data_IF_890010485085
#
_entry.id   IF_890010485085
#
_cell.length_a   1.000
_cell.length_b   1.000
_cell.length_c   1.000
_cell.angle_alpha   90.00
_cell.angle_beta   90.00
_cell.angle_gamma   90.00
#
_symmetry.space_group_name_H-M   'P 1'
#
loop_
_entity.id
_entity.type
_entity.pdbx_description
1 polymer ?
#
# COMPACT_ATOMS: atom_id res chain seq x y z
N UNK A 1 10.57 -15.35 -23.73
CA UNK A 1 11.71 -14.16 -22.71
C UNK A 1 11.05 -12.89 -23.84
N UNK A 2 10.38 -12.04 -23.14
CA UNK A 2 10.83 -10.58 -22.92
C UNK A 2 10.21 -10.04 -21.86
N UNK A 3 10.73 -10.17 -20.88
CA UNK A 3 10.97 -9.06 -19.55
C UNK A 3 11.71 -7.91 -20.41
N UNK A 4 11.19 -7.06 -21.04
CA UNK A 4 11.79 -5.82 -21.07
C UNK A 4 11.22 -4.67 -21.96
N UNK A 5 10.21 -4.21 -21.33
CA UNK A 5 9.87 -3.04 -21.12
C UNK A 5 9.03 -2.36 -20.21
N UNK A 6 9.17 -2.30 -19.64
CA UNK A 6 8.30 -1.77 -18.81
C UNK A 6 9.16 -0.01 -17.76
N UNK A 7 8.77 0.43 -19.33
CA UNK A 7 9.27 1.86 -19.20
C UNK A 7 8.95 2.65 -18.85
N UNK A 8 9.42 3.46 -17.68
CA UNK A 8 9.08 4.57 -16.69
C UNK A 8 7.82 5.02 -16.57
N UNK A 9 6.95 3.55 -15.78
CA UNK A 9 6.06 3.80 -15.05
C UNK A 9 6.51 4.82 -13.47
N UNK A 10 5.60 5.71 -13.68
CA UNK A 10 5.76 6.48 -12.33
C UNK A 10 4.95 5.66 -11.23
N UNK A 11 5.46 6.35 -9.94
CA UNK A 11 4.73 5.66 -8.35
C UNK A 11 3.47 5.22 -9.31
N UNK A 12 2.68 6.62 -9.49
CA UNK A 12 1.04 6.59 -9.58
C UNK A 12 0.61 5.54 -10.44
N UNK A 13 1.58 5.27 -11.75
CA UNK A 13 0.67 4.02 -12.41
C UNK A 13 0.91 2.87 -11.97
N UNK A 14 1.86 2.72 -11.00
CA UNK A 14 2.14 1.62 -10.71
C UNK A 14 1.17 1.52 -9.77
N UNK A 15 0.82 2.44 -8.54
CA UNK A 15 -0.02 2.37 -8.10
C UNK A 15 -1.49 1.89 -8.07
N UNK A 16 -1.66 2.47 -9.20
CA UNK A 16 -2.82 2.55 -9.99
C UNK A 16 -3.29 0.66 -10.27
N UNK A 17 -2.62 0.64 -11.33
CA UNK A 17 -2.22 -1.04 -11.68
C UNK A 17 -2.85 -1.85 -11.00
N UNK A 18 -1.46 -1.78 -9.36
CA UNK A 18 -1.68 -2.78 -8.33
C UNK A 18 -2.69 -2.88 -7.38
N UNK A 19 -3.67 -1.62 -7.83
CA UNK A 19 -5.01 -1.37 -6.71
C UNK A 19 -6.07 -2.31 -8.03
N UNK A 20 -5.99 -2.43 -9.15
CA UNK A 20 -6.97 -2.75 -9.87
C UNK A 20 -6.85 -4.79 -9.92
N UNK A 21 -5.38 -4.99 -9.79
CA UNK A 21 -5.38 -6.20 -9.75
C UNK A 21 -5.17 -7.04 -8.58
N UNK A 22 -5.47 -6.55 -7.24
CA UNK A 22 -5.57 -6.24 -6.02
C UNK A 22 -7.25 -6.67 -5.63
N UNK A 23 -8.22 -5.99 -6.57
CA UNK A 23 -9.66 -6.14 -6.71
C UNK A 23 -9.39 -6.84 -7.41
N UNK A 24 -8.99 -7.54 -8.27
CA UNK A 24 -9.46 -9.08 -8.98
C UNK A 24 -9.25 -10.38 -8.54
N UNK A 25 -8.79 -10.15 -7.33
CA UNK A 25 -8.32 -11.27 -5.95
C UNK A 25 -7.26 -12.08 -6.34
N UNK A 26 -6.27 -11.56 -7.43
CA UNK A 26 -5.34 -12.08 -7.66
C UNK A 26 -3.94 -11.80 -6.32
N UNK A 27 -4.38 -11.64 -5.06
CA UNK A 27 -3.02 -11.23 -4.80
C UNK A 27 -1.73 -11.65 -4.48
N UNK A 28 -1.62 -13.01 -4.38
CA UNK A 28 -0.49 -13.54 -4.48
C UNK A 28 0.76 -13.17 -5.60
N UNK A 29 0.58 -12.60 -6.48
CA UNK A 29 1.02 -12.78 -7.45
C UNK A 29 1.63 -11.23 -7.57
N UNK A 30 0.54 -10.45 -7.27
CA UNK A 30 0.71 -8.76 -7.07
C UNK A 30 1.40 -8.25 -6.52
N UNK A 31 1.75 -9.20 -4.98
CA UNK A 31 2.63 -9.08 -3.80
C UNK A 31 4.03 -9.27 -4.62
N UNK A 32 4.36 -10.52 -5.64
CA UNK A 32 5.02 -10.87 -5.46
C UNK A 32 5.79 -10.01 -6.47
N UNK A 33 5.50 -9.31 -7.57
CA UNK A 33 5.56 -8.34 -8.86
C UNK A 33 5.82 -7.38 -8.19
N UNK A 34 5.40 -6.67 -6.81
CA UNK A 34 5.62 -5.16 -6.29
C UNK A 34 7.09 -5.61 -5.74
N UNK A 35 7.38 -6.63 -5.33
CA UNK A 35 9.00 -6.55 -4.70
C UNK A 35 9.86 -6.50 -5.90
N UNK A 36 9.42 -6.83 -7.09
CA UNK A 36 10.64 -6.36 -7.95
C UNK A 36 10.83 -5.54 -8.73
N UNK A 37 10.59 -4.22 -8.34
CA UNK A 37 10.42 -2.80 -8.19
C UNK A 37 11.88 -2.40 -8.04
N UNK A 38 13.04 -1.81 -8.94
CA UNK A 38 13.75 -1.63 -7.96
C UNK A 38 14.07 -0.46 -6.76
N UNK A 39 13.26 0.55 -7.45
CA UNK A 39 13.30 1.84 -6.25
C UNK A 39 12.03 1.50 -5.48
N UNK A 40 13.04 1.68 -4.53
CA UNK A 40 12.04 1.48 -2.59
C UNK A 40 11.44 2.36 -3.02
N UNK A 41 10.84 3.55 -2.89
CA UNK A 41 9.91 4.57 -2.74
C UNK A 41 8.77 4.48 -4.23
N UNK A 42 9.40 4.08 -5.32
CA UNK A 42 8.03 2.99 -6.36
C UNK A 42 7.39 1.98 -5.69
N UNK A 43 8.46 0.86 -5.36
CA UNK A 43 7.57 -0.57 -4.45
C UNK A 43 6.77 0.04 -3.41
N UNK A 44 6.86 1.15 -2.48
CA UNK A 44 6.34 1.23 -1.70
C UNK A 44 4.85 1.75 -1.85
N UNK A 45 4.37 2.47 -3.01
CA UNK A 45 3.53 3.25 -3.45
C UNK A 45 2.77 2.10 -4.49
N UNK A 46 3.57 1.34 -5.31
CA UNK A 46 3.11 -0.11 -5.45
C UNK A 46 1.98 -0.67 -5.01
N UNK A 47 2.86 -1.31 -3.39
CA UNK A 47 2.41 -2.04 -2.35
C UNK A 47 1.31 -1.12 -2.00
N UNK A 48 1.27 0.01 -1.39
CA UNK A 48 -0.22 1.23 -1.44
C UNK A 48 -1.48 0.58 -2.28
N UNK A 49 -0.55 0.67 -3.58
CA UNK A 49 -1.93 0.68 -4.46
C UNK A 49 -2.77 -0.45 -4.17
N UNK A 50 -1.69 -2.28 -3.88
CA UNK A 50 -2.53 -2.86 -3.46
C UNK A 50 -3.02 -2.76 -1.85
N UNK A 51 -3.07 -1.97 -1.08
CA UNK A 51 -3.91 -2.23 0.25
C UNK A 51 -4.90 -1.46 -0.37
N UNK A 52 -5.46 -0.38 -0.93
CA UNK A 52 -6.67 0.49 -1.48
C UNK A 52 -7.02 -1.01 -1.88
N UNK A 53 -6.96 -1.78 -2.94
CA UNK A 53 -7.48 -2.51 -3.99
C UNK A 53 -8.06 -3.82 -2.83
N UNK A 54 -7.19 -3.94 -1.83
CA UNK A 54 -7.65 -4.66 -0.80
C UNK A 54 -9.12 -4.09 0.09
N UNK A 55 -8.49 -3.01 0.45
CA UNK A 55 -9.57 -1.88 0.91
C UNK A 55 -11.31 -2.22 0.63
N UNK A 56 -11.23 -2.00 -0.98
CA UNK A 56 -12.10 -2.32 -2.09
C UNK A 56 -12.85 -3.08 -2.06
N UNK A 57 -12.34 -4.60 -1.63
CA UNK A 57 -12.95 -5.57 -1.32
C UNK A 57 -12.98 -6.38 -0.06
N UNK A 58 -12.78 -5.18 0.74
CA UNK A 58 -13.18 -5.08 2.04
C UNK A 58 -12.56 -6.44 3.34
N UNK A 59 -11.26 -6.78 2.33
CA UNK A 59 -10.09 -7.74 2.57
C UNK A 59 -8.95 -6.23 3.75
N UNK A 60 -10.27 -6.49 4.61
CA UNK A 60 -8.90 -5.22 5.68
C UNK A 60 -7.54 -6.46 6.33
N UNK A 61 -8.05 -7.67 6.89
CA UNK A 61 -6.57 -7.94 7.68
C UNK A 61 -5.34 -8.31 6.30
N UNK A 62 -5.89 -8.84 4.80
CA UNK A 62 -4.62 -8.94 3.99
C UNK A 62 -4.24 -7.74 3.64
N UNK A 63 -5.06 -6.12 3.93
CA UNK A 63 -4.61 -5.08 3.68
C UNK A 63 -3.81 -4.67 5.15
N UNK A 64 -3.93 -4.86 6.03
CA UNK A 64 -3.07 -4.74 7.27
C UNK A 64 -1.78 -5.44 7.28
N UNK A 65 -1.36 -6.80 6.53
CA UNK A 65 -0.93 -7.86 6.43
C UNK A 65 0.60 -7.44 4.95
N UNK A 66 -0.33 -6.70 4.14
CA UNK A 66 0.40 -5.83 2.83
C UNK A 66 0.86 -4.60 3.59
N UNK A 67 0.29 -4.08 4.44
CA UNK A 67 0.95 -2.44 5.02
C UNK A 67 2.42 -3.02 6.01
N UNK A 68 2.30 -4.21 6.49
CA UNK A 68 3.13 -4.88 7.43
C UNK A 68 4.41 -4.96 6.91
N UNK A 69 4.48 -5.22 5.54
CA UNK A 69 5.45 -5.43 4.61
C UNK A 69 5.98 -4.52 3.44
N UNK A 70 5.44 -3.27 3.67
CA UNK A 70 5.74 -2.17 3.11
C UNK A 70 7.21 -1.48 4.00
N UNK A 71 8.28 -1.40 3.22
CA UNK A 71 9.82 -1.17 4.38
C UNK A 71 9.65 0.26 3.85
N UNK A 72 9.05 0.92 2.90
CA UNK A 72 9.42 2.60 3.06
C UNK A 72 8.82 3.20 3.51
N UNK A 73 9.13 3.85 4.66
CA UNK A 73 8.16 4.08 5.98
C UNK A 73 7.10 5.39 6.06
N UNK A 74 7.13 5.96 4.40
CA UNK A 74 6.03 6.94 4.27
C UNK A 74 4.52 6.03 3.74
N UNK A 75 5.26 5.10 2.79
CA UNK A 75 4.13 3.83 1.82
C UNK A 75 3.23 3.59 3.18
N UNK A 76 4.09 3.19 3.91
CA UNK A 76 4.13 1.90 5.21
C UNK A 76 2.52 2.88 5.93
N UNK A 77 3.29 4.11 6.15
CA UNK A 77 2.52 5.09 7.27
C UNK A 77 0.77 5.61 6.37
N UNK A 78 1.47 6.09 5.10
CA UNK A 78 -0.40 5.93 4.28
C UNK A 78 -0.80 4.97 4.15
N UNK A 79 -0.59 3.71 4.52
CA UNK A 79 -1.17 2.58 3.97
C UNK A 79 -2.31 2.30 5.49
N UNK A 80 -1.17 2.57 6.45
CA UNK A 80 -1.90 2.65 7.80
C UNK A 80 -2.71 3.27 8.01
N UNK A 81 -2.98 4.82 7.65
CA UNK A 81 -3.86 5.39 7.37
C UNK A 81 -5.08 5.25 6.54
N UNK A 82 -4.80 4.41 5.44
CA UNK A 82 -6.34 4.51 4.61
C UNK A 82 -6.81 2.78 5.12
N UNK A 83 -6.36 2.03 6.03
CA UNK A 83 -6.81 1.33 6.78
C UNK A 83 -7.17 1.87 7.52
N UNK A 84 -7.14 2.58 8.61
CA UNK A 84 -7.90 3.50 10.09
C UNK A 84 -8.71 4.06 9.71
N UNK A 85 -8.66 4.56 8.03
CA UNK A 85 -10.02 5.49 7.72
C UNK A 85 -11.22 4.62 7.63
N UNK A 86 -10.86 3.16 6.70
CA UNK A 86 -11.97 2.50 6.05
C UNK A 86 -12.34 1.64 7.61
N UNK A 87 -11.71 1.71 8.51
CA UNK A 87 -12.01 1.23 10.01
C UNK A 87 -13.36 2.00 10.75
N UNK A 88 -12.70 3.73 10.65
CA UNK A 88 -13.44 4.51 11.07
C UNK A 88 -15.03 4.26 10.59
N UNK A 89 -14.63 4.33 9.40
CA UNK A 89 -16.11 4.42 8.10
C UNK A 89 -17.33 2.91 8.20
N UNK A 90 -16.43 1.93 9.36
CA UNK A 90 -17.63 1.04 9.32
C UNK A 90 -17.69 0.69 10.92
N UNK A 91 -17.09 2.08 12.06
CA UNK A 91 -17.14 1.71 13.16
C UNK A 91 -16.41 0.89 14.17
N UNK A 92 -15.34 0.41 13.44
CA UNK A 92 -14.13 -0.54 14.08
C UNK A 92 -12.87 0.52 14.75
N UNK A 93 -13.96 1.44 15.60
CA UNK A 93 -13.03 2.51 16.33
C UNK A 93 -11.23 2.16 16.69
N UNK A 94 -11.75 1.35 17.86
CA UNK A 94 -10.35 0.29 18.71
C UNK A 94 -9.18 0.07 17.16
N UNK A 95 -9.84 -0.58 16.68
CA UNK A 95 -8.55 -1.10 16.04
C UNK A 95 -8.39 -0.01 14.77
N UNK A 96 -9.12 0.98 14.11
CA UNK A 96 -8.73 2.19 13.59
C UNK A 96 -7.82 2.86 14.67
N UNK A 97 -8.31 3.08 15.63
CA UNK A 97 -7.13 3.98 16.73
C UNK A 97 -5.51 3.10 16.82
N UNK A 98 -5.36 1.80 16.90
CA UNK A 98 -4.21 1.04 16.63
C UNK A 98 -3.65 1.62 15.23
N UNK A 99 -4.12 0.98 14.18
CA UNK A 99 -3.24 1.32 12.98
C UNK A 99 -3.22 2.67 12.73
N UNK A 100 -3.85 4.13 13.59
CA UNK A 100 -3.05 5.45 13.64
C UNK A 100 -1.71 5.34 14.47
N UNK A 101 -1.85 4.47 15.05
CA UNK A 101 -0.48 4.51 15.89
C UNK A 101 0.27 3.66 14.98
N UNK A 102 0.06 3.11 14.40
CA UNK A 102 1.65 2.47 13.05
C UNK A 102 1.83 3.95 12.01
N UNK A 103 0.82 4.46 11.88
CA UNK A 103 0.63 5.29 10.76
C UNK A 103 1.81 6.93 11.63
N UNK A 104 1.77 6.77 12.78
CA UNK A 104 2.75 8.16 13.38
C UNK A 104 4.29 8.25 12.37
N UNK A 105 4.93 6.94 12.48
CA UNK A 105 6.09 7.05 12.12
C UNK A 105 6.23 7.83 10.62
N UNK A 106 5.30 8.26 9.48
CA UNK A 106 5.18 8.68 8.41
C UNK A 106 4.76 10.00 8.53
N UNK A 107 4.14 10.29 9.17
CA UNK A 107 3.29 11.42 9.74
C UNK A 107 4.05 12.41 10.07
N UNK A 108 5.46 11.80 11.22
CA UNK A 108 6.23 12.64 11.94
C UNK A 108 7.55 12.78 11.43
N UNK A 109 7.62 12.28 10.36
CA UNK A 109 9.32 11.88 9.67
C UNK A 109 9.41 12.40 8.10
N UNK A 110 8.10 13.05 8.20
CA UNK A 110 8.03 13.19 6.56
C UNK A 110 9.30 14.57 6.47
N UNK A 111 10.16 14.45 5.91
CA UNK A 111 11.26 15.16 5.38
C UNK A 111 10.14 16.20 4.92
N UNK A 112 10.37 17.37 4.60
CA UNK A 112 10.58 18.39 3.09
C UNK A 112 11.07 17.54 2.40
N UNK A 113 10.63 17.21 1.14
CA UNK A 113 11.16 17.30 0.21
C UNK A 113 12.27 18.09 -0.27
N UNK A 114 12.70 18.91 -0.11
CA UNK A 114 13.45 20.47 -0.66
C UNK A 114 12.97 20.44 -2.87
#
# INVERSE_FOLDING_TARGET
ETAGQVGKENAYTWSSVFRAYAMSGDLAEVVKKSKGIPEYWEQGYAQLGIVWGRLEIDDIDGAKTTAEFIEWVHARGLAFLAIAKNQIEKGLLDDARQNLKKALPAVLKCPQVG
#
